data_IF_468359150345
#
_entry.id   IF_468359150345
#
_cell.length_a   1.000
_cell.length_b   1.000
_cell.length_c   1.000
_cell.angle_alpha   90.00
_cell.angle_beta   90.00
_cell.angle_gamma   90.00
#
_symmetry.space_group_name_H-M   'P 1'
#
loop_
_entity.id
_entity.type
_entity.pdbx_description
1 polymer ?
#
# COMPACT_ATOMS: atom_id res chain seq x y z
N UNK A 1 38.38 -6.36 13.89
CA UNK A 1 38.26 -6.90 12.68
C UNK A 1 37.63 -8.22 13.08
N UNK A 2 36.32 -8.53 12.28
CA UNK A 2 35.97 -10.07 11.73
C UNK A 2 36.55 -10.90 10.80
N UNK A 3 36.86 -12.20 11.30
CA UNK A 3 37.83 -12.72 10.57
C UNK A 3 36.70 -13.60 8.94
N UNK A 4 37.21 -13.85 7.72
CA UNK A 4 35.81 -14.41 7.13
C UNK A 4 36.34 -15.93 7.30
N UNK A 5 35.54 -16.38 7.43
CA UNK A 5 35.56 -18.15 7.26
C UNK A 5 34.51 -18.50 6.86
N UNK A 6 34.43 -19.52 5.95
CA UNK A 6 32.97 -20.47 5.84
C UNK A 6 32.65 -21.46 6.13
N UNK A 7 33.81 -22.06 7.00
CA UNK A 7 33.63 -23.34 7.72
C UNK A 7 33.59 -23.31 9.25
N UNK A 8 32.68 -22.34 10.04
CA UNK A 8 32.29 -21.46 11.14
C UNK A 8 31.26 -22.82 11.37
N UNK A 9 31.20 -23.35 12.96
CA UNK A 9 29.89 -23.20 13.71
C UNK A 9 29.45 -22.89 13.79
N UNK A 10 27.67 -23.41 13.74
CA UNK A 10 26.70 -22.79 13.66
C UNK A 10 26.69 -21.82 14.81
N UNK A 11 26.17 -20.65 15.49
CA UNK A 11 25.66 -20.59 16.32
C UNK A 11 24.83 -21.50 17.61
N UNK A 12 24.85 -20.92 18.89
CA UNK A 12 24.63 -21.68 19.68
C UNK A 12 22.86 -21.31 19.66
N UNK A 13 22.13 -22.61 20.19
CA UNK A 13 20.83 -22.61 20.08
C UNK A 13 20.53 -21.50 20.96
N UNK A 14 19.14 -20.47 20.17
CA UNK A 14 18.43 -19.42 21.48
C UNK A 14 19.53 -18.01 21.66
N UNK A 15 20.28 -18.22 20.69
CA UNK A 15 21.15 -16.96 20.50
C UNK A 15 21.08 -16.10 19.17
N UNK A 16 20.80 -14.58 19.47
CA UNK A 16 20.46 -14.19 18.00
C UNK A 16 22.22 -14.45 16.98
N UNK A 17 22.21 -14.99 16.02
CA UNK A 17 23.18 -15.20 15.23
C UNK A 17 23.93 -13.92 14.52
N UNK A 18 23.85 -12.86 14.36
CA UNK A 18 24.30 -11.62 13.98
C UNK A 18 24.53 -10.85 15.39
N UNK A 19 24.15 -11.30 16.40
CA UNK A 19 25.08 -10.34 17.50
C UNK A 19 26.27 -11.36 17.91
N UNK A 20 25.77 -12.69 18.27
CA UNK A 20 27.16 -14.13 18.32
C UNK A 20 28.35 -13.66 17.33
N UNK A 21 28.11 -13.62 16.45
CA UNK A 21 29.40 -13.25 15.27
C UNK A 21 30.07 -12.16 15.70
N UNK A 22 29.24 -10.96 15.34
CA UNK A 22 29.70 -9.81 16.25
C UNK A 22 30.26 -9.28 17.58
N UNK A 23 30.00 -10.06 17.97
CA UNK A 23 30.47 -9.89 19.53
C UNK A 23 31.13 -11.11 20.37
N UNK A 24 31.01 -12.10 20.12
CA UNK A 24 31.99 -13.49 20.02
C UNK A 24 32.64 -14.38 19.69
N UNK A 25 32.07 -14.69 18.44
CA UNK A 25 33.11 -15.68 17.69
C UNK A 25 33.93 -14.35 16.92
N UNK A 26 33.65 -13.60 16.58
CA UNK A 26 34.32 -12.84 15.39
C UNK A 26 35.06 -13.22 14.08
N UNK A 27 34.46 -14.40 13.92
CA UNK A 27 34.50 -14.73 12.65
C UNK A 27 32.77 -15.22 11.78
N UNK A 28 33.14 -15.18 10.41
CA UNK A 28 32.04 -14.66 9.55
C UNK A 28 32.43 -14.95 8.05
N UNK A 29 30.82 -15.31 7.58
CA UNK A 29 31.04 -15.90 6.37
C UNK A 29 29.82 -15.05 5.25
N UNK A 30 29.80 -14.54 4.61
CA UNK A 30 29.03 -13.28 3.56
C UNK A 30 27.45 -13.27 3.99
N UNK A 31 26.95 -13.81 4.70
CA UNK A 31 25.41 -13.72 5.14
C UNK A 31 25.10 -12.97 6.19
N UNK A 32 26.30 -13.24 7.06
CA UNK A 32 26.40 -12.53 8.25
C UNK A 32 27.07 -11.12 8.42
N UNK A 33 28.48 -10.94 7.54
CA UNK A 33 28.34 -9.61 7.33
C UNK A 33 27.49 -9.00 6.20
N UNK A 34 26.54 -9.58 5.27
CA UNK A 34 25.10 -8.66 4.63
C UNK A 34 23.93 -8.55 5.69
N UNK A 35 24.02 -9.77 6.90
CA UNK A 35 22.79 -9.43 7.73
C UNK A 35 23.26 -8.32 8.79
N UNK A 36 24.40 -8.44 9.61
CA UNK A 36 24.88 -7.53 10.30
C UNK A 36 25.11 -5.81 10.08
N UNK A 37 25.46 -5.69 8.10
CA UNK A 37 25.29 -4.52 7.31
C UNK A 37 23.49 -3.94 7.33
N UNK A 38 22.61 -4.63 7.08
CA UNK A 38 21.23 -4.37 6.73
C UNK A 38 20.95 -4.18 8.04
N UNK A 39 20.89 -4.79 9.26
CA UNK A 39 19.93 -4.56 10.41
C UNK A 39 21.00 -2.85 11.09
N UNK A 40 22.26 -2.77 10.82
CA UNK A 40 22.45 -1.47 11.10
C UNK A 40 21.97 -0.42 10.28
N UNK A 41 22.43 -0.59 9.13
CA UNK A 41 21.50 0.73 8.14
C UNK A 41 20.23 0.68 8.60
N UNK A 42 19.24 -0.46 8.92
CA UNK A 42 17.89 -0.22 9.16
C UNK A 42 17.89 0.03 10.60
N UNK A 43 18.45 0.09 11.50
CA UNK A 43 18.87 0.53 12.63
C UNK A 43 18.58 2.40 12.95
N UNK A 44 19.20 2.82 11.53
CA UNK A 44 19.09 4.19 11.76
C UNK A 44 18.37 4.62 10.34
N UNK A 45 17.38 3.94 10.36
CA UNK A 45 15.98 3.94 9.00
C UNK A 45 16.63 3.91 7.46
N UNK A 46 17.76 4.08 7.28
CA UNK A 46 18.14 3.49 5.68
C UNK A 46 17.21 2.29 5.32
N UNK A 47 17.10 2.38 4.16
CA UNK A 47 16.42 0.96 3.26
C UNK A 47 17.53 0.63 2.94
N UNK A 48 17.47 -1.15 3.60
CA UNK A 48 18.60 -1.82 3.29
C UNK A 48 18.13 -3.63 2.74
N UNK A 49 18.13 -4.19 1.73
CA UNK A 49 18.06 -5.28 1.58
C UNK A 49 18.91 -6.44 1.43
N UNK A 50 18.65 -7.69 1.56
CA UNK A 50 19.45 -8.64 1.84
C UNK A 50 19.86 -9.21 0.30
N UNK A 51 20.60 -9.72 -0.51
CA UNK A 51 20.27 -10.14 -1.83
C UNK A 51 21.54 -11.51 -1.90
N UNK A 52 20.95 -12.40 -2.41
CA UNK A 52 21.97 -14.06 -2.30
C UNK A 52 22.20 -14.14 -3.75
N UNK A 53 22.95 -14.62 -3.82
CA UNK A 53 23.15 -14.80 -5.84
C UNK A 53 24.65 -15.67 -5.78
N UNK A 54 25.18 -15.27 -6.96
CA UNK A 54 27.09 -15.83 -7.70
C UNK A 54 27.54 -14.30 -7.66
N UNK A 55 28.97 -14.26 -7.56
CA UNK A 55 29.58 -13.59 -7.80
C UNK A 55 30.38 -14.00 -9.45
N UNK A 56 30.54 -13.13 -10.52
CA UNK A 56 31.22 -13.14 -11.59
C UNK A 56 31.65 -14.62 -12.08
N UNK A 57 32.99 -15.35 -10.77
CA UNK A 57 33.33 -16.63 -11.18
C UNK A 57 34.77 -16.22 -12.38
N UNK A 58 34.60 -17.28 -12.83
CA UNK A 58 36.01 -17.53 -13.52
C UNK A 58 35.90 -17.47 -15.18
N UNK A 59 36.49 -16.76 -15.63
CA UNK A 59 36.95 -16.36 -17.20
C UNK A 59 37.74 -17.07 -17.66
N UNK A 60 36.59 -18.83 -18.61
CA UNK A 60 37.25 -19.05 -19.49
C UNK A 60 37.52 -19.08 -20.65
N UNK A 61 38.77 -18.87 -21.16
CA UNK A 61 39.41 -18.23 -22.75
C UNK A 61 39.05 -19.44 -23.64
N UNK A 62 38.93 -20.55 -23.21
CA UNK A 62 38.50 -21.56 -24.21
C UNK A 62 37.31 -21.70 -24.85
N UNK A 63 36.30 -21.57 -23.52
CA UNK A 63 34.72 -21.26 -24.00
C UNK A 63 34.30 -19.92 -24.11
N UNK A 64 35.64 -18.81 -24.40
CA UNK A 64 35.25 -17.49 -24.18
C UNK A 64 33.84 -16.85 -23.21
N UNK A 65 33.78 -17.42 -22.09
CA UNK A 65 32.78 -17.27 -21.02
C UNK A 65 32.87 -17.11 -19.65
N UNK A 66 32.01 -16.69 -18.61
CA UNK A 66 32.61 -16.71 -17.24
C UNK A 66 31.52 -18.38 -16.88
N UNK A 67 32.29 -19.04 -16.24
CA UNK A 67 32.13 -19.90 -15.51
C UNK A 67 32.24 -19.83 -14.13
N UNK A 68 30.46 -19.92 -13.81
CA UNK A 68 30.32 -19.49 -12.30
C UNK A 68 29.48 -21.29 -11.50
N UNK A 69 30.23 -21.46 -10.52
CA UNK A 69 30.22 -22.77 -9.65
C UNK A 69 29.62 -22.08 -8.11
N UNK A 70 29.37 -23.31 -7.45
CA UNK A 70 28.37 -23.64 -6.56
C UNK A 70 29.11 -22.98 -5.44
N UNK A 71 30.63 -22.82 -5.57
CA UNK A 71 31.99 -21.83 -4.52
C UNK A 71 31.82 -20.57 -4.91
N UNK A 72 30.92 -20.02 -5.88
CA UNK A 72 31.06 -18.38 -6.10
C UNK A 72 29.59 -18.02 -4.99
N UNK A 73 29.00 -19.29 -4.64
CA UNK A 73 27.16 -18.42 -4.04
C UNK A 73 27.79 -17.48 -2.96
N UNK A 74 27.25 -16.13 -3.29
CA UNK A 74 27.61 -15.11 -2.33
C UNK A 74 26.19 -14.03 -2.28
N UNK A 75 26.79 -13.59 -0.89
CA UNK A 75 25.38 -12.80 -0.16
C UNK A 75 26.01 -11.01 -0.04
N UNK A 76 24.96 -9.81 -0.53
CA UNK A 76 25.69 -9.37 -0.30
C UNK A 76 24.23 -8.04 0.45
N UNK A 77 24.59 -6.28 0.92
CA UNK A 77 23.81 -5.64 1.09
C UNK A 77 23.30 -4.45 -0.13
N UNK A 78 22.07 -4.63 -0.74
CA UNK A 78 22.13 -3.40 -1.20
C UNK A 78 21.27 -2.36 -0.50
N UNK A 79 21.66 -1.32 -0.57
CA UNK A 79 21.23 0.00 -0.15
C UNK A 79 20.13 1.27 -0.88
N UNK A 80 19.28 1.66 -0.78
CA UNK A 80 18.39 2.09 -1.42
C UNK A 80 19.00 3.83 -1.32
N UNK A 81 18.98 4.25 -2.55
CA UNK A 81 20.04 6.10 -2.43
C UNK A 81 18.25 6.18 -2.93
N UNK A 82 17.60 7.71 -3.02
CA UNK A 82 16.73 8.06 -3.09
C UNK A 82 17.07 8.56 -5.32
N UNK A 83 16.33 8.54 -5.96
CA UNK A 83 17.12 9.11 -7.56
C UNK A 83 18.02 8.15 -8.29
N UNK A 84 18.87 7.14 -7.15
CA UNK A 84 19.68 5.87 -7.59
C UNK A 84 19.07 4.70 -7.65
N UNK A 85 18.03 4.87 -7.19
CA UNK A 85 17.75 3.24 -6.73
C UNK A 85 18.38 2.51 -5.77
N UNK A 86 18.26 1.24 -5.77
CA UNK A 86 19.33 -0.14 -5.07
C UNK A 86 20.76 -0.06 -5.48
N UNK A 87 21.78 0.34 -4.66
CA UNK A 87 23.24 0.03 -5.00
C UNK A 87 23.26 -0.67 -4.34
N UNK A 88 24.29 -1.74 -4.34
CA UNK A 88 25.23 -3.00 -4.01
C UNK A 88 26.48 -2.47 -3.44
N UNK A 89 26.59 -2.81 -1.50
CA UNK A 89 27.41 -2.64 -0.62
C UNK A 89 27.88 -4.22 -0.28
N UNK A 90 29.70 -4.28 -0.74
CA UNK A 90 30.15 -5.13 -0.27
C UNK A 90 30.27 -5.21 1.60
N UNK A 91 30.00 -5.71 2.64
CA UNK A 91 30.74 -5.66 4.02
C UNK A 91 31.52 -6.83 4.29
N UNK A 92 31.47 -8.23 3.41
CA UNK A 92 32.54 -8.88 3.58
C UNK A 92 33.93 -8.68 3.86
N UNK A 93 34.50 -8.64 4.71
CA UNK A 93 36.33 -8.43 4.81
C UNK A 93 37.22 -9.07 3.82
N UNK A 94 36.91 -10.03 3.19
CA UNK A 94 37.96 -10.69 2.54
C UNK A 94 37.66 -10.44 0.79
N UNK A 95 36.69 -9.55 0.55
CA UNK A 95 36.26 -9.48 -0.64
C UNK A 95 36.64 -7.53 -0.51
N UNK A 96 37.67 -7.20 -1.86
CA UNK A 96 37.94 -6.12 -2.24
C UNK A 96 36.78 -5.45 -2.42
N UNK A 97 36.83 -3.78 -1.87
CA UNK A 97 35.76 -3.03 -2.48
C UNK A 97 35.82 -3.57 -3.82
N UNK A 98 34.89 -4.00 -4.88
CA UNK A 98 34.75 -4.22 -6.86
C UNK A 98 35.03 -2.62 -6.94
N UNK A 99 35.80 -2.44 -8.18
CA UNK A 99 35.66 -1.56 -8.89
C UNK A 99 34.03 -0.81 -9.42
N UNK A 100 33.53 0.31 -8.87
CA UNK A 100 32.28 0.56 -9.03
C UNK A 100 32.35 0.72 -10.79
N UNK A 101 31.27 0.06 -11.66
CA UNK A 101 31.48 0.82 -13.06
C UNK A 101 30.52 1.85 -13.05
N UNK A 102 31.63 2.79 -14.00
CA UNK A 102 31.08 4.53 -13.87
C UNK A 102 30.02 4.48 -14.74
N UNK A 103 29.04 3.54 -15.16
CA UNK A 103 27.93 3.72 -16.34
C UNK A 103 27.00 3.23 -15.20
N UNK A 104 26.24 3.77 -14.61
CA UNK A 104 24.80 4.33 -14.36
C UNK A 104 24.30 4.69 -15.40
N UNK A 105 23.89 4.50 -16.87
CA UNK A 105 23.18 4.92 -17.41
C UNK A 105 22.21 5.99 -17.14
N UNK A 106 22.00 7.42 -18.07
CA UNK A 106 21.22 8.10 -17.64
C UNK A 106 19.61 7.60 -17.42
N UNK A 107 19.35 7.98 -15.99
CA UNK A 107 18.13 7.61 -16.09
C UNK A 107 16.71 7.82 -16.48
N UNK A 108 16.86 8.61 -17.28
CA UNK A 108 15.80 9.20 -18.29
C UNK A 108 15.43 8.44 -19.79
N UNK A 109 16.47 7.32 -19.84
CA UNK A 109 16.54 5.91 -20.70
C UNK A 109 15.96 4.82 -20.49
N UNK A 110 15.63 4.81 -19.18
CA UNK A 110 14.69 3.48 -18.49
C UNK A 110 13.52 3.83 -18.64
N UNK A 111 12.49 4.67 -19.35
CA UNK A 111 11.45 4.89 -19.17
C UNK A 111 11.30 5.45 -20.80
N UNK A 112 11.31 4.51 -21.31
CA UNK A 112 11.30 4.34 -23.03
C UNK A 112 9.84 4.34 -23.35
N UNK A 113 8.98 5.08 -24.08
CA UNK A 113 7.63 5.59 -24.07
C UNK A 113 7.20 4.93 -25.63
N UNK A 114 7.03 3.46 -25.13
CA UNK A 114 6.12 2.94 -26.31
C UNK A 114 5.13 1.82 -25.97
N UNK A 115 4.10 2.34 -26.61
CA UNK A 115 2.74 1.48 -26.95
C UNK A 115 1.73 1.25 -25.68
N UNK A 116 1.07 2.08 -25.43
CA UNK A 116 -0.50 2.25 -25.52
C UNK A 116 -1.58 1.86 -26.40
N UNK A 117 -1.81 0.39 -26.46
CA UNK A 117 -3.08 0.42 -27.30
C UNK A 117 -4.50 1.09 -27.08
N UNK A 118 -4.70 1.78 -28.35
CA UNK A 118 -5.83 2.50 -28.11
C UNK A 118 -7.09 1.46 -28.33
N UNK A 119 -8.18 1.24 -27.59
CA UNK A 119 -9.29 0.40 -27.80
C UNK A 119 -10.08 1.38 -26.99
N UNK A 120 -10.76 2.19 -27.94
CA UNK A 120 -12.21 2.97 -27.79
C UNK A 120 -12.75 1.85 -28.92
N UNK A 121 -13.74 0.96 -27.63
CA UNK A 121 -14.92 0.62 -28.39
C UNK A 121 -15.88 1.79 -27.90
N UNK A 122 -17.10 1.98 -28.27
CA UNK A 122 -18.46 2.64 -28.04
C UNK A 122 -19.48 1.73 -28.33
N UNK A 123 -20.36 1.52 -27.39
CA UNK A 123 -21.47 0.82 -27.36
C UNK A 123 -22.77 2.12 -27.37
N UNK A 124 -24.18 2.06 -27.71
CA UNK A 124 -24.97 2.87 -28.13
C UNK A 124 -26.04 3.49 -27.12
N UNK A 125 -26.17 4.70 -27.01
CA UNK A 125 -27.58 5.57 -26.97
C UNK A 125 -28.80 4.83 -27.54
N UNK A 126 -29.79 4.70 -26.19
CA UNK A 126 -30.98 4.60 -26.83
C UNK A 126 -31.97 3.54 -27.10
N UNK A 127 -33.01 3.71 -25.96
CA UNK A 127 -34.39 3.59 -26.29
C UNK A 127 -35.39 4.23 -25.95
N UNK A 128 -35.91 5.68 -26.28
CA UNK A 128 -37.37 5.77 -25.89
C UNK A 128 -39.12 4.95 -25.79
N UNK A 129 -39.54 5.25 -25.03
CA UNK A 129 -41.27 4.79 -25.01
C UNK A 129 -42.37 5.91 -24.53
N UNK A 130 -42.51 6.50 -25.75
CA UNK A 130 -43.25 7.82 -24.77
C UNK A 130 -44.93 6.95 -25.06
N UNK A 131 -45.79 7.64 -24.21
CA UNK A 131 -47.03 7.07 -23.54
C UNK A 131 -48.69 6.78 -24.14
N UNK A 132 -49.70 6.72 -23.80
CA UNK A 132 -50.99 7.23 -23.95
C UNK A 132 -51.63 6.52 -24.68
N UNK A 133 -52.60 6.17 -24.72
CA UNK A 133 -54.33 6.35 -23.85
C UNK A 133 -55.20 5.36 -24.44
N UNK A 134 -56.23 4.97 -23.75
CA UNK A 134 -57.31 5.48 -23.17
C UNK A 134 -58.60 3.87 -23.25
N UNK A 135 -59.00 3.74 -22.21
CA UNK A 135 -60.25 4.46 -21.74
C UNK A 135 -60.79 3.52 -20.22
N UNK A 136 -61.29 4.74 -19.56
CA UNK A 136 -62.62 5.64 -19.17
C UNK A 136 -63.45 4.72 -18.54
N UNK A 137 -63.99 5.29 -17.44
CA UNK A 137 -65.39 5.25 -16.03
C UNK A 137 -65.65 4.09 -15.76
N UNK A 138 -66.01 3.55 -14.28
CA UNK A 138 -66.58 4.95 -13.71
C UNK A 138 -66.38 4.19 -12.14
N UNK A 139 -66.30 5.09 -11.16
CA UNK A 139 -65.77 5.14 -9.78
C UNK A 139 -66.86 5.50 -8.72
N UNK A 140 -68.46 5.14 -9.51
CA UNK A 140 -69.63 5.48 -8.41
C UNK A 140 -70.35 4.30 -7.75
N UNK A 141 -69.91 3.30 -7.84
CA UNK A 141 -70.92 2.43 -7.13
C UNK A 141 -70.12 1.67 -6.23
N UNK A 142 -69.13 2.20 -4.86
CA UNK A 142 -68.72 1.56 -4.00
C UNK A 142 -68.91 3.07 -3.21
N UNK A 143 -69.82 3.31 -2.96
CA UNK A 143 -70.47 4.12 -1.61
C UNK A 143 -71.66 3.69 -1.56
N UNK A 144 -71.47 2.29 -1.04
CA UNK A 144 -72.90 1.93 -0.44
C UNK A 144 -72.29 0.70 0.64
N UNK A 145 -71.41 0.38 1.44
CA UNK A 145 -71.80 -0.04 2.79
C UNK A 145 -71.06 0.54 4.26
N UNK A 146 -71.82 0.61 5.38
CA UNK A 146 -71.36 1.57 6.23
C UNK A 146 -71.00 0.90 7.52
N UNK A 147 -70.41 0.99 8.34
CA UNK A 147 -69.67 1.05 9.50
C UNK A 147 -68.75 0.68 10.47
N UNK A 148 -68.06 1.01 10.94
CA UNK A 148 -68.02 1.79 12.33
C UNK A 148 -66.75 3.15 12.81
N UNK A 149 -67.20 4.04 13.45
CA UNK A 149 -66.12 4.76 14.04
C UNK A 149 -65.24 4.00 14.85
N UNK A 150 -63.73 4.41 14.60
CA UNK A 150 -63.05 3.83 16.14
C UNK A 150 -61.87 4.77 16.25
N UNK A 151 -62.32 6.07 16.94
CA UNK A 151 -61.43 7.24 17.28
C UNK A 151 -59.66 6.40 17.91
N UNK A 152 -59.30 5.74 17.35
CA UNK A 152 -57.88 5.67 18.39
C UNK A 152 -56.49 5.45 17.91
N UNK A 153 -56.55 5.28 16.24
CA UNK A 153 -55.64 5.20 15.42
C UNK A 153 -54.51 6.48 15.17
N UNK A 154 -55.46 7.32 15.50
CA UNK A 154 -54.85 8.81 14.93
C UNK A 154 -53.60 9.83 15.98
N UNK A 155 -53.64 9.15 17.14
CA UNK A 155 -52.57 9.58 18.55
C UNK A 155 -51.02 8.55 18.37
N UNK A 156 -51.27 7.40 18.27
CA UNK A 156 -50.71 6.61 18.45
C UNK A 156 -49.31 6.46 16.96
N UNK A 157 -49.61 6.69 15.95
CA UNK A 157 -49.33 6.62 14.48
C UNK A 157 -48.09 8.06 14.57
N UNK A 158 -49.12 9.22 15.11
CA UNK A 158 -48.28 10.34 14.89
C UNK A 158 -47.11 10.34 16.18
N UNK A 159 -46.77 9.64 17.19
CA UNK A 159 -46.01 9.28 18.32
C UNK A 159 -45.28 8.53 17.65
N UNK A 160 -45.16 7.12 16.99
CA UNK A 160 -44.26 6.75 16.31
C UNK A 160 -43.56 7.46 14.97
N UNK A 161 -43.83 8.44 14.01
CA UNK A 161 -43.49 8.93 13.30
C UNK A 161 -42.25 10.21 14.31
N UNK A 162 -42.90 11.11 15.28
CA UNK A 162 -42.37 11.81 15.91
C UNK A 162 -40.98 11.12 16.69
N UNK A 163 -41.05 10.00 16.99
CA UNK A 163 -40.13 9.29 17.84
C UNK A 163 -39.07 8.49 16.29
N UNK A 164 -39.52 8.04 15.61
CA UNK A 164 -38.33 7.76 14.15
C UNK A 164 -37.46 9.39 13.83
N UNK A 165 -38.39 9.95 13.86
CA UNK A 165 -37.48 11.64 13.03
C UNK A 165 -36.76 11.68 14.47
N UNK A 166 -37.27 11.99 15.63
CA UNK A 166 -36.29 12.02 16.64
C UNK A 166 -35.00 11.09 16.74
N UNK A 167 -34.97 9.73 16.28
CA UNK A 167 -33.88 9.03 16.54
C UNK A 167 -32.81 9.40 14.97
N UNK A 168 -33.57 9.69 13.71
CA UNK A 168 -33.31 9.82 12.59
C UNK A 168 -32.25 11.10 13.09
N UNK A 169 -33.00 11.74 13.47
CA UNK A 169 -31.96 13.10 13.96
C UNK A 169 -31.17 12.97 15.12
N UNK A 170 -31.06 12.59 16.15
CA UNK A 170 -29.73 11.98 16.52
C UNK A 170 -28.76 10.58 16.35
N UNK A 171 -29.26 10.18 15.33
CA UNK A 171 -28.19 9.52 14.02
C UNK A 171 -27.39 10.55 13.78
N UNK A 172 -28.09 11.75 12.70
CA UNK A 172 -27.76 12.45 11.97
C UNK A 172 -26.98 13.63 12.78
N UNK A 173 -26.91 13.86 13.80
CA UNK A 173 -26.45 14.83 14.94
C UNK A 173 -24.92 14.48 15.36
N UNK A 174 -24.83 12.84 15.49
CA UNK A 174 -23.75 11.94 15.56
C UNK A 174 -22.77 11.79 15.19
N UNK A 175 -23.70 11.57 13.59
CA UNK A 175 -22.58 10.99 12.38
C UNK A 175 -21.58 12.71 11.89
N UNK A 176 -22.50 13.97 12.02
CA UNK A 176 -21.86 15.15 11.97
C UNK A 176 -20.62 15.67 13.05
N UNK A 177 -21.37 14.97 14.15
CA UNK A 177 -20.12 15.64 15.14
C UNK A 177 -19.09 14.56 15.08
N UNK A 178 -19.60 13.44 14.82
CA UNK A 178 -18.30 12.16 14.38
C UNK A 178 -17.67 12.56 12.97
N UNK A 179 -18.00 13.04 11.94
CA UNK A 179 -17.17 13.70 11.40
C UNK A 179 -16.13 14.58 11.24
N UNK A 180 -17.20 15.68 12.13
CA UNK A 180 -16.42 16.70 12.81
C UNK A 180 -15.41 16.36 12.99
N UNK A 181 -15.29 15.73 14.48
CA UNK A 181 -14.42 15.33 15.30
C UNK A 181 -12.94 14.70 14.28
N UNK A 182 -13.57 13.46 13.34
CA UNK A 182 -12.65 12.73 12.49
C UNK A 182 -11.89 13.29 11.63
N UNK A 183 -12.45 14.74 11.33
CA UNK A 183 -12.15 16.07 10.07
C UNK A 183 -11.06 16.80 10.96
N UNK A 184 -11.35 17.59 12.65
CA UNK A 184 -10.46 17.70 12.76
C UNK A 184 -9.01 17.16 13.50
N UNK A 185 -8.93 16.16 13.95
CA UNK A 185 -8.12 14.80 13.59
C UNK A 185 -7.39 14.08 12.86
N UNK A 186 -8.34 14.44 11.54
CA UNK A 186 -7.40 14.51 10.51
C UNK A 186 -6.40 15.59 9.83
N UNK A 187 -7.22 16.85 10.07
CA UNK A 187 -6.13 18.16 10.07
C UNK A 187 -5.02 18.22 10.56
N UNK A 188 -4.25 17.43 11.52
CA UNK A 188 -3.30 17.24 12.64
C UNK A 188 -2.34 16.27 11.67
N UNK A 189 -3.40 15.14 11.45
CA UNK A 189 -2.14 14.38 10.62
C UNK A 189 -1.68 15.14 9.19
N UNK A 190 -2.15 15.55 8.48
CA UNK A 190 -2.27 16.43 7.47
C UNK A 190 -1.62 17.04 7.04
N UNK A 191 -1.00 18.02 8.38
CA UNK A 191 -0.18 18.88 8.53
C UNK A 191 1.29 18.44 8.28
N UNK A 192 1.89 17.23 8.65
CA UNK A 192 2.85 16.44 8.62
C UNK A 192 3.63 15.72 7.42
N UNK A 193 4.36 15.84 6.59
CA UNK A 193 4.65 15.32 5.61
C UNK A 193 4.72 13.30 6.06
N UNK A 194 5.59 13.61 7.20
CA UNK A 194 5.58 12.07 8.44
C UNK A 194 4.83 11.30 8.13
N UNK A 195 3.37 11.99 9.03
CA UNK A 195 1.89 11.62 9.52
C UNK A 195 1.43 11.33 8.47
N UNK A 196 1.54 11.78 6.78
CA UNK A 196 0.91 12.03 5.78
C UNK A 196 0.93 10.50 5.16
N UNK A 197 2.44 10.31 5.09
CA UNK A 197 3.03 9.39 4.71
C UNK A 197 2.43 8.02 5.24
N UNK A 198 2.97 7.96 6.79
CA UNK A 198 2.61 6.88 7.70
C UNK A 198 1.16 6.43 7.71
N UNK A 199 0.24 7.33 7.37
CA UNK A 199 -1.22 6.95 7.36
C UNK A 199 -1.31 6.08 5.63
N UNK A 200 -0.44 6.24 4.80
CA UNK A 200 -0.62 5.76 3.61
C UNK A 200 0.14 4.21 3.68
N UNK A 201 0.74 3.65 4.93
CA UNK A 201 0.66 2.22 5.19
C UNK A 201 -0.26 1.91 6.09
N UNK A 202 -1.25 3.07 7.12
CA UNK A 202 -1.85 2.77 7.07
C UNK A 202 -3.67 1.81 6.28
N UNK A 203 -3.26 2.48 5.54
CA UNK A 203 -4.40 2.42 4.24
C UNK A 203 -4.15 1.21 3.27
N UNK A 204 -3.07 0.62 3.04
CA UNK A 204 -2.28 -0.23 2.22
C UNK A 204 -3.38 -1.69 2.53
N UNK A 205 -3.57 -2.42 3.52
CA UNK A 205 -4.10 -3.13 4.43
C UNK A 205 -5.73 -2.96 3.63
N UNK A 206 -6.36 -2.01 3.52
CA UNK A 206 -7.65 -1.91 3.16
C UNK A 206 -7.84 -1.91 1.65
N UNK A 207 -6.81 -1.76 0.81
CA UNK A 207 -6.49 -1.55 -0.35
C UNK A 207 -5.91 -3.11 -1.10
N UNK A 208 -5.71 -3.93 -0.20
CA UNK A 208 -5.38 -5.51 -0.61
C UNK A 208 -3.91 -5.15 -0.64
N UNK A 209 -3.32 -4.45 -0.53
CA UNK A 209 -1.86 -4.28 -0.70
C UNK A 209 -0.98 -4.47 0.85
N UNK A 210 -0.29 -5.33 0.35
CA UNK A 210 0.77 -6.14 1.11
C UNK A 210 2.25 -5.14 1.14
N UNK A 211 2.36 -4.52 2.46
CA UNK A 211 3.83 -4.11 2.49
C UNK A 211 4.76 -4.66 3.49
N UNK A 212 5.99 -5.01 2.84
CA UNK A 212 6.57 -6.06 3.23
C UNK A 212 7.69 -4.79 4.14
N UNK A 213 8.26 -5.29 5.35
CA UNK A 213 9.57 -4.35 5.69
C UNK A 213 10.48 -3.88 4.63
N UNK A 214 10.65 -5.12 3.50
CA UNK A 214 12.05 -4.60 2.47
C UNK A 214 11.44 -3.33 2.16
N UNK A 215 10.56 -3.24 1.40
CA UNK A 215 10.12 -2.38 0.38
C UNK A 215 10.41 -1.06 0.69
N UNK A 216 11.03 -0.16 -0.37
CA UNK A 216 11.44 1.34 -0.05
C UNK A 216 10.01 1.87 -0.37
N UNK A 217 10.24 3.80 0.50
CA UNK A 217 9.45 4.26 0.36
C UNK A 217 8.68 4.32 -1.18
N UNK A 218 9.18 4.08 -2.08
CA UNK A 218 8.57 4.49 -3.65
C UNK A 218 8.04 3.28 -4.15
N UNK A 219 8.61 2.02 -3.69
CA UNK A 219 8.05 0.81 -4.17
C UNK A 219 6.89 0.81 -3.56
N UNK A 220 6.42 0.79 -1.99
CA UNK A 220 4.98 1.14 -1.36
C UNK A 220 4.09 2.24 -2.10
N UNK A 221 5.07 3.29 -2.62
CA UNK A 221 4.28 4.74 -3.50
C UNK A 221 3.82 3.69 -4.45
N UNK A 222 3.98 3.02 -5.28
CA UNK A 222 4.53 2.79 -6.62
C UNK A 222 3.17 1.39 -6.52
N UNK A 223 2.93 0.28 -5.86
CA UNK A 223 1.96 -0.63 -4.94
C UNK A 223 0.71 0.04 -4.88
N UNK A 224 0.99 1.79 -4.17
CA UNK A 224 -0.76 2.10 -3.91
C UNK A 224 -0.83 2.40 -4.83
N UNK A 225 -0.21 3.11 -6.08
CA UNK A 225 0.00 3.84 -7.55
C UNK A 225 -1.18 2.96 -8.46
N UNK A 226 -0.49 1.45 -8.05
CA UNK A 226 -0.92 0.72 -8.86
C UNK A 226 -2.96 0.45 -8.68
N UNK A 227 -2.71 0.55 -7.68
CA UNK A 227 -4.28 0.26 -7.00
C UNK A 227 -5.07 1.28 -6.95
N UNK A 228 -4.14 2.97 -7.25
CA UNK A 228 -5.02 4.12 -6.86
C UNK A 228 -4.32 4.33 -8.40
N UNK A 229 -4.81 4.32 -9.59
CA UNK A 229 -3.91 5.12 -10.47
C UNK A 229 -4.44 6.69 -10.84
N UNK A 230 -5.46 7.36 -9.83
CA UNK A 230 -5.85 8.74 -10.12
C UNK A 230 -5.18 9.63 -8.73
N UNK A 231 -4.64 8.94 -7.93
CA UNK A 231 -4.31 9.46 -6.56
C UNK A 231 -2.30 8.94 -7.06
N UNK A 232 -1.62 8.44 -8.06
CA UNK A 232 -0.62 8.13 -8.19
C UNK A 232 0.27 9.40 -8.11
N UNK A 233 0.30 10.29 -8.84
CA UNK A 233 1.34 11.66 -8.83
C UNK A 233 0.92 12.22 -7.02
N UNK A 234 -0.06 12.30 -6.61
CA UNK A 234 -0.07 12.71 -5.08
C UNK A 234 0.79 11.87 -4.19
N UNK A 235 0.68 10.44 -4.21
CA UNK A 235 1.35 9.23 -3.84
C UNK A 235 2.49 9.38 -3.83
N UNK A 236 3.07 9.78 -4.99
CA UNK A 236 4.81 9.57 -5.06
C UNK A 236 4.99 11.13 -4.83
N UNK A 237 4.57 12.51 -4.91
CA UNK A 237 4.78 13.25 -3.90
C UNK A 237 5.15 13.86 -2.69
N UNK A 238 3.64 12.78 -2.59
CA UNK A 238 4.12 13.04 -0.74
C UNK A 238 5.03 12.02 -0.43
N UNK A 239 5.57 10.61 -0.88
CA UNK A 239 6.43 9.93 -0.88
C UNK A 239 7.76 10.81 -0.80
N UNK A 240 8.59 11.74 -1.81
CA UNK A 240 9.36 12.25 -2.13
C UNK A 240 9.40 12.74 -1.22
N UNK A 241 9.17 13.54 -1.02
CA UNK A 241 8.82 15.12 0.54
C UNK A 241 9.11 14.30 1.53
N UNK A 242 8.74 12.92 1.81
CA UNK A 242 9.02 12.30 3.31
C UNK A 242 10.47 11.44 2.63
N UNK A 243 10.81 11.10 1.86
CA UNK A 243 12.31 10.67 1.58
C UNK A 243 13.16 11.89 1.62
N UNK A 244 13.03 13.02 1.02
CA UNK A 244 13.64 14.10 1.34
C UNK A 244 14.07 14.76 2.77
N UNK A 245 13.08 15.00 3.71
CA UNK A 245 12.76 15.06 5.14
C UNK A 245 13.56 14.14 5.85
N UNK A 246 13.44 12.56 5.41
CA UNK A 246 14.56 11.46 6.01
C UNK A 246 15.71 11.72 5.53
N UNK A 247 16.65 12.19 4.25
CA UNK A 247 17.75 11.88 4.16
C UNK A 247 18.58 13.28 3.30
N UNK A 248 17.41 14.47 3.68
CA UNK A 248 18.08 15.48 3.02
C UNK A 248 19.39 16.41 4.27
N UNK A 249 20.31 16.56 4.19
CA UNK A 249 21.03 17.49 5.42
C UNK A 249 20.09 18.34 6.50
N UNK A 250 19.11 19.09 5.20
CA UNK A 250 18.49 19.98 5.56
C UNK A 250 17.06 19.57 6.79
N UNK A 251 16.93 18.45 6.82
CA UNK A 251 15.67 17.45 6.77
C UNK A 251 14.09 17.91 6.38
N UNK A 252 14.74 19.10 5.38
CA UNK A 252 13.33 20.07 4.99
C UNK A 252 12.35 19.27 3.81
N UNK A 253 11.36 19.85 4.34
CA UNK A 253 10.23 20.10 2.76
C UNK A 253 10.88 20.84 1.58
N UNK A 254 10.63 20.52 0.55
CA UNK A 254 10.74 21.51 -0.63
C UNK A 254 9.50 22.59 0.17
N UNK A 255 9.66 24.36 -0.25
CA UNK A 255 9.01 25.56 0.29
C UNK A 255 7.93 25.16 -0.12
N UNK A 256 7.73 25.36 -1.43
CA UNK A 256 5.96 25.20 -1.79
C UNK A 256 5.24 24.00 -1.69
N UNK A 257 5.33 22.99 -0.84
CA UNK A 257 4.88 21.42 -0.71
C UNK A 257 4.02 22.12 0.10
N UNK A 258 2.65 21.64 0.28
CA UNK A 258 1.45 21.62 1.08
C UNK A 258 1.45 20.01 1.80
N UNK A 259 1.97 19.42 2.62
CA UNK A 259 1.11 18.25 2.77
C UNK A 259 -0.31 17.94 2.52
N UNK A 260 -1.49 19.03 3.28
CA UNK A 260 -3.05 19.02 3.70
C UNK A 260 -2.72 18.88 2.22
N UNK A 261 -2.88 19.84 1.07
CA UNK A 261 -3.72 20.00 -0.60
C UNK A 261 -3.40 18.68 -1.21
N UNK A 262 -1.99 17.54 -0.69
CA UNK A 262 -2.07 16.73 -1.88
C UNK A 262 -2.85 15.64 -0.98
N UNK A 263 -3.01 15.74 0.70
CA UNK A 263 -4.29 14.82 0.85
C UNK A 263 -5.05 14.69 0.38
N UNK A 264 -6.01 16.10 0.68
CA UNK A 264 -7.17 16.84 0.17
C UNK A 264 -7.38 15.95 -1.57
N UNK A 265 -6.49 15.84 -2.25
CA UNK A 265 -6.59 15.65 -3.42
C UNK A 265 -6.87 13.95 -3.74
N UNK A 266 -5.54 13.28 -3.09
CA UNK A 266 -5.58 11.74 -2.76
C UNK A 266 -6.65 11.30 -1.82
N UNK A 267 -7.20 11.79 -0.95
CA UNK A 267 -8.20 11.30 -0.30
C UNK A 267 -9.46 10.93 -0.76
N UNK A 268 -10.41 11.28 -1.63
CA UNK A 268 -11.45 11.03 -2.03
C UNK A 268 -10.92 9.52 -2.98
N UNK A 269 -10.25 9.39 -4.07
CA UNK A 269 -9.70 8.30 -4.74
C UNK A 269 -9.40 6.73 -3.76
N UNK A 270 -8.87 6.86 -2.96
CA UNK A 270 -8.48 5.84 -1.65
C UNK A 270 -9.58 5.65 -1.05
N UNK A 271 -10.39 6.30 -1.09
CA UNK A 271 -11.99 6.38 -0.63
C UNK A 271 -12.52 5.26 -0.97
N UNK A 272 -12.36 5.55 -2.49
CA UNK A 272 -13.72 4.94 -3.62
C UNK A 272 -12.86 3.19 -3.90
N UNK A 273 -11.57 3.58 -3.84
CA UNK A 273 -10.91 2.21 -4.21
C UNK A 273 -10.98 1.22 -2.80
N UNK A 274 -10.87 1.72 -2.04
CA UNK A 274 -10.83 1.07 -0.64
C UNK A 274 -12.39 0.39 -0.68
N UNK A 275 -13.74 0.94 -0.92
CA UNK A 275 -14.95 0.72 -0.98
C UNK A 275 -15.25 -0.40 -1.91
N UNK A 276 -14.34 -0.38 -2.96
CA UNK A 276 -14.70 -1.21 -3.93
C UNK A 276 -14.02 -2.84 -3.78
N UNK A 277 -13.07 -2.37 -2.84
CA UNK A 277 -12.39 -3.88 -2.36
C UNK A 277 -12.44 -4.17 -1.77
N UNK A 278 -13.24 -3.83 -0.83
CA UNK A 278 -14.30 -4.42 0.76
C UNK A 278 -15.45 -5.11 -0.24
N UNK A 279 -15.97 -4.37 -1.05
CA UNK A 279 -17.43 -4.71 -1.49
C UNK A 279 -16.96 -6.24 -2.44
N UNK A 280 -16.49 -6.35 -3.29
CA UNK A 280 -15.75 -7.33 -4.02
C UNK A 280 -14.84 -8.58 -3.40
N UNK A 281 -14.26 -7.90 -2.07
CA UNK A 281 -14.30 -9.33 -1.28
C UNK A 281 -15.03 -9.85 -0.38
N UNK A 282 -16.45 -9.22 0.02
CA UNK A 282 -17.47 -9.53 0.71
C UNK A 282 -18.48 -10.13 -0.25
N UNK A 283 -18.26 -9.89 -1.66
CA UNK A 283 -19.40 -10.76 -2.69
C UNK A 283 -18.85 -12.28 -2.75
N UNK A 284 -17.17 -12.45 -2.36
CA UNK A 284 -15.99 -13.26 -3.16
C UNK A 284 -16.32 -13.98 -1.76
N UNK A 285 -16.63 -13.73 -0.60
CA UNK A 285 -16.80 -14.39 0.50
C UNK A 285 -18.68 -15.16 0.47
N UNK A 286 -18.32 -16.27 -0.02
CA UNK A 286 -19.61 -17.10 0.32
C UNK A 286 -19.44 -17.86 1.26
N UNK A 287 -20.44 -17.72 2.54
CA UNK A 287 -20.77 -18.85 3.91
C UNK A 287 -20.70 -20.42 3.25
N UNK A 288 -19.92 -21.16 3.37
CA UNK A 288 -20.45 -22.22 3.28
C UNK A 288 -21.45 -22.60 3.42
N UNK A 289 -22.31 -23.38 2.60
CA UNK A 289 -23.27 -24.37 3.03
C UNK A 289 -23.05 -24.99 3.89
N UNK A 290 -23.48 -25.47 5.18
CA UNK A 290 -23.04 -26.46 5.91
C UNK A 290 -23.69 -27.60 5.27
N UNK A 291 -23.09 -28.68 4.54
CA UNK A 291 -23.18 -30.02 4.66
C UNK A 291 -24.03 -30.49 5.82
N UNK A 292 -25.45 -30.25 5.84
CA UNK A 292 -26.31 -30.99 6.92
C UNK A 292 -26.05 -32.50 6.29
N UNK A 293 -25.15 -33.05 7.01
CA UNK A 293 -25.28 -34.67 6.64
C UNK A 293 -26.26 -35.18 8.07
N UNK A 294 -27.35 -35.47 7.70
CA UNK A 294 -28.25 -35.87 8.63
C UNK A 294 -28.86 -37.43 7.94
N UNK A 295 -28.41 -39.11 8.59
CA UNK A 295 -28.86 -39.93 7.91
C UNK A 295 -27.88 -40.83 7.35
#
# INVERSE_FOLDING_TARGET
NIAYNDQIQAPPDGVDPVHYILFDQQEAYCNYYASAMIMMLRSVGVPARFVAGYTQGEWDEETSSYRVRASNAHAWTEVFFPGYGWVPFEATASIPAGDRPETFGNPGDAFGNEGLLDDTERLPEGVDINPNLEDVESLQDLLAERGELNPDVTVQNRNRLLWQAGIGFVIMIVAIVGAFFANRANQRVEASVKRSYGRLGNWAPWLGVLIQPAHTPYERAHMLGSEVPEGREQLLNLTHQYVRQLFSPARSVEADFDPRVEWKSLRPHMIRHTIGYQLQRLRNFRPGKADGNSK
#
